data_IF_013001238653
#
_entry.id   IF_013001238653
#
_cell.length_a   1.000
_cell.length_b   1.000
_cell.length_c   1.000
_cell.angle_alpha   90.00
_cell.angle_beta   90.00
_cell.angle_gamma   90.00
#
_symmetry.space_group_name_H-M   'P 1'
#
loop_
_entity.id
_entity.type
_entity.pdbx_description
1 polymer ?
#
# COMPACT_ATOMS: atom_id res chain seq x y z
N UNK A 1 -26.04 20.76 -40.06
CA UNK A 1 -25.79 20.55 -38.59
C UNK A 1 -25.44 19.30 -38.00
N UNK A 2 -24.86 18.12 -39.00
CA UNK A 2 -24.68 16.74 -38.64
C UNK A 2 -23.64 16.59 -38.13
N UNK A 3 -22.89 17.08 -38.47
CA UNK A 3 -21.04 17.10 -38.64
C UNK A 3 -21.01 17.27 -37.23
N UNK A 4 -21.20 18.37 -37.20
CA UNK A 4 -20.27 18.71 -35.27
C UNK A 4 -21.06 18.21 -34.48
N UNK A 5 -21.84 17.58 -34.23
CA UNK A 5 -22.14 16.91 -33.16
C UNK A 5 -21.88 15.36 -33.19
N UNK A 6 -21.06 14.12 -34.32
CA UNK A 6 -20.28 13.34 -34.54
C UNK A 6 -18.53 13.64 -33.68
N UNK A 7 -18.09 14.96 -34.00
CA UNK A 7 -16.89 15.43 -33.81
C UNK A 7 -17.02 16.06 -31.76
N UNK A 8 -18.04 15.97 -31.19
CA UNK A 8 -17.92 16.35 -29.65
C UNK A 8 -18.12 15.17 -29.44
N UNK A 9 -19.14 14.00 -29.54
CA UNK A 9 -19.78 12.55 -29.40
C UNK A 9 -18.45 12.04 -29.40
N UNK A 10 -17.58 11.80 -30.32
CA UNK A 10 -16.01 11.24 -30.33
C UNK A 10 -15.41 11.97 -29.37
N UNK A 11 -15.09 13.42 -29.21
CA UNK A 11 -13.77 14.25 -28.04
C UNK A 11 -14.74 13.70 -26.64
N UNK A 12 -16.14 13.49 -26.91
CA UNK A 12 -16.47 13.44 -24.74
C UNK A 12 -16.42 11.95 -24.55
N UNK A 13 -16.08 11.17 -25.66
CA UNK A 13 -15.68 9.77 -25.70
C UNK A 13 -14.46 9.59 -25.57
N UNK A 14 -14.08 9.97 -26.00
CA UNK A 14 -11.70 10.07 -25.92
C UNK A 14 -11.62 10.90 -24.73
N UNK A 15 -12.60 11.71 -24.04
CA UNK A 15 -12.22 12.38 -22.51
C UNK A 15 -12.53 11.86 -21.71
N UNK A 16 -13.37 10.98 -21.94
CA UNK A 16 -13.91 9.14 -21.10
C UNK A 16 -13.42 8.73 -21.10
N UNK A 17 -12.77 8.31 -22.24
CA UNK A 17 -11.88 7.13 -22.33
C UNK A 17 -10.34 7.61 -21.89
N UNK A 18 -9.57 8.80 -21.69
CA UNK A 18 -9.02 9.49 -20.81
C UNK A 18 -9.71 9.40 -19.41
N UNK A 19 -10.18 8.83 -19.15
CA UNK A 19 -10.88 7.65 -18.19
C UNK A 19 -10.13 7.65 -16.70
N UNK A 20 -11.06 7.95 -15.61
CA UNK A 20 -10.71 7.79 -14.87
C UNK A 20 -9.56 6.51 -14.06
N UNK A 21 -9.85 6.11 -14.73
CA UNK A 21 -8.42 4.44 -14.27
C UNK A 21 -7.31 5.35 -14.75
N UNK A 22 -7.01 5.87 -15.79
CA UNK A 22 -5.82 6.62 -16.24
C UNK A 22 -5.34 7.54 -15.15
N UNK A 23 -6.23 8.12 -14.58
CA UNK A 23 -6.09 9.53 -13.93
C UNK A 23 -6.09 8.54 -12.36
N UNK A 24 -6.52 7.58 -11.94
CA UNK A 24 -6.29 6.90 -11.08
C UNK A 24 -5.22 6.16 -10.70
N UNK A 25 -4.43 5.10 -11.67
CA UNK A 25 -3.49 4.81 -12.19
C UNK A 25 -2.25 5.68 -11.44
N UNK A 26 -2.14 6.95 -12.40
CA UNK A 26 -1.66 7.92 -12.48
C UNK A 26 -1.21 8.42 -11.20
N UNK A 27 -1.96 8.65 -10.13
CA UNK A 27 -2.33 9.38 -8.97
C UNK A 27 -1.77 8.50 -8.05
N UNK A 28 -2.24 7.08 -7.80
CA UNK A 28 -1.25 6.44 -6.94
C UNK A 28 0.23 5.86 -7.63
N UNK A 29 0.93 5.89 -8.88
CA UNK A 29 2.04 5.87 -8.97
C UNK A 29 2.72 7.18 -8.74
N UNK A 30 2.19 8.24 -8.59
CA UNK A 30 2.66 9.76 -8.00
C UNK A 30 2.55 9.49 -6.56
N UNK A 31 1.59 9.05 -5.92
CA UNK A 31 1.07 8.71 -4.50
C UNK A 31 2.26 7.64 -3.92
N UNK A 32 2.91 6.30 -4.81
CA UNK A 32 3.73 5.40 -4.21
C UNK A 32 5.44 6.48 -4.59
N UNK A 33 5.80 6.47 -5.44
CA UNK A 33 6.48 7.62 -5.67
C UNK A 33 6.88 8.52 -4.63
N UNK A 34 5.83 9.74 -4.25
CA UNK A 34 6.09 10.03 -3.48
C UNK A 34 6.17 9.80 -1.52
N UNK A 35 5.68 8.46 -1.77
CA UNK A 35 6.02 7.82 -0.53
C UNK A 35 7.07 7.01 0.00
N UNK A 36 8.00 6.36 -1.26
CA UNK A 36 9.25 5.64 -1.36
C UNK A 36 9.74 7.02 -0.90
N UNK A 37 9.54 8.36 -1.31
CA UNK A 37 10.86 9.73 -1.17
C UNK A 37 10.49 10.00 0.46
N UNK A 38 9.31 10.15 0.76
CA UNK A 38 8.90 10.40 2.09
C UNK A 38 9.38 9.05 2.56
N UNK A 39 9.71 8.44 2.45
CA UNK A 39 10.75 6.78 3.65
C UNK A 39 11.90 7.29 3.71
N UNK A 40 11.65 7.43 2.06
CA UNK A 40 14.01 7.42 2.08
C UNK A 40 14.25 9.19 2.90
N UNK A 41 13.48 10.39 2.66
CA UNK A 41 13.88 11.31 2.90
C UNK A 41 12.65 12.17 3.67
N UNK A 42 12.68 11.95 4.72
CA UNK A 42 11.44 12.21 6.07
C UNK A 42 11.50 14.02 6.31
N UNK A 43 13.13 14.48 5.88
CA UNK A 43 13.38 15.85 6.07
C UNK A 43 12.51 16.81 5.34
N UNK A 44 12.84 16.50 4.10
CA UNK A 44 11.90 16.91 2.46
C UNK A 44 10.94 17.14 2.81
N UNK A 45 10.19 16.91 2.75
CA UNK A 45 8.41 17.12 2.32
C UNK A 45 7.51 18.06 3.18
N UNK A 46 8.19 17.76 4.79
CA UNK A 46 7.25 18.30 5.64
C UNK A 46 7.89 19.46 6.74
N UNK A 47 8.82 19.81 6.09
CA UNK A 47 9.51 21.36 6.52
C UNK A 47 9.81 21.78 8.10
N UNK A 48 10.27 20.54 8.90
CA UNK A 48 10.75 20.40 9.88
C UNK A 48 9.27 20.15 10.95
N UNK A 49 8.50 19.61 10.29
CA UNK A 49 6.94 18.96 11.63
C UNK A 49 7.58 18.25 12.49
N UNK A 50 7.30 18.21 13.13
CA UNK A 50 7.26 16.90 14.13
C UNK A 50 6.95 15.68 13.44
N UNK A 51 7.99 15.05 14.06
CA UNK A 51 8.55 13.55 13.43
C UNK A 51 6.98 12.46 13.41
N UNK A 52 6.55 12.85 14.06
CA UNK A 52 4.92 12.07 14.28
C UNK A 52 3.94 12.72 13.09
N UNK A 53 3.58 13.94 12.53
CA UNK A 53 3.11 14.41 11.85
C UNK A 53 3.51 13.25 10.32
N UNK A 54 4.76 13.32 9.83
CA UNK A 54 5.44 12.63 8.82
C UNK A 54 4.83 11.27 8.66
N UNK A 55 5.36 10.38 9.72
CA UNK A 55 4.31 8.91 9.86
C UNK A 55 2.76 9.16 9.63
N UNK A 56 2.15 9.68 10.27
CA UNK A 56 0.48 9.99 9.84
C UNK A 56 0.35 9.80 8.70
N UNK A 57 1.07 11.01 8.19
CA UNK A 57 0.63 11.14 6.44
C UNK A 57 1.65 10.49 5.64
N UNK A 58 2.33 9.62 6.24
CA UNK A 58 2.93 8.49 5.50
C UNK A 58 2.13 7.27 5.24
N UNK A 59 1.38 7.14 6.47
CA UNK A 59 0.43 5.78 6.96
C UNK A 59 -0.61 6.27 5.89
N UNK A 60 -1.26 7.51 6.10
CA UNK A 60 -2.81 7.58 5.35
C UNK A 60 -2.62 7.94 4.32
N UNK A 61 -1.33 7.86 3.26
CA UNK A 61 -0.95 8.04 2.12
C UNK A 61 -1.00 6.59 1.47
N UNK A 62 -0.52 5.54 2.03
CA UNK A 62 -0.04 4.67 1.98
C UNK A 62 -1.70 3.45 1.83
N UNK A 63 -2.59 3.89 2.99
CA UNK A 63 -3.75 3.70 2.99
C UNK A 63 -4.67 3.65 1.92
N UNK A 64 -4.71 5.37 1.66
CA UNK A 64 -5.57 5.95 0.62
C UNK A 64 -4.94 5.25 -0.65
N UNK A 65 -3.65 4.84 -1.02
CA UNK A 65 -3.10 4.40 -2.64
C UNK A 65 -3.50 3.07 -2.56
N UNK A 66 -3.36 2.33 -1.45
CA UNK A 66 -4.21 0.67 -1.72
C UNK A 66 -5.94 0.11 -1.65
N UNK A 67 -6.76 1.51 -1.44
CA UNK A 67 -8.27 1.29 -1.68
C UNK A 67 -8.60 2.28 -2.54
N UNK A 68 -7.33 3.01 -3.09
CA UNK A 68 -7.84 3.52 -4.57
C UNK A 68 -7.06 2.30 -5.64
N UNK A 69 -6.07 1.71 -5.15
CA UNK A 69 -5.72 0.69 -6.01
C UNK A 69 -6.39 -0.61 -6.34
N UNK A 70 -7.08 -1.34 -5.24
CA UNK A 70 -7.53 -2.25 -4.94
C UNK A 70 -9.32 -1.53 -5.58
N UNK A 71 -10.07 -0.62 -5.50
CA UNK A 71 -11.26 0.05 -6.05
C UNK A 71 -10.83 -0.31 -7.54
N UNK A 72 -10.00 0.24 -8.21
CA UNK A 72 -9.72 0.39 -9.57
C UNK A 72 -9.57 -0.72 -10.12
N UNK A 73 -9.07 -1.83 -9.42
CA UNK A 73 -8.60 -3.71 -9.97
C UNK A 73 -9.89 -3.92 -9.97
N UNK A 74 -10.57 -3.94 -8.89
CA UNK A 74 -11.88 -4.54 -8.77
C UNK A 74 -13.07 -3.99 -9.65
N UNK A 75 -13.18 -2.89 -10.13
CA UNK A 75 -13.78 -2.25 -11.10
C UNK A 75 -13.86 -2.52 -12.35
N UNK A 76 -12.02 -2.58 -12.91
CA UNK A 76 -11.71 -3.30 -14.42
C UNK A 76 -11.93 -4.50 -14.18
N UNK A 77 -11.49 -5.40 -13.12
CA UNK A 77 -11.89 -7.08 -13.41
C UNK A 77 -13.49 -6.90 -13.73
N UNK A 78 -14.45 -6.45 -13.14
CA UNK A 78 -15.80 -7.01 -12.91
C UNK A 78 -16.79 -6.22 -14.17
N UNK A 79 -15.74 -5.34 -15.04
CA UNK A 79 -16.31 -4.55 -16.01
C UNK A 79 -15.81 -4.81 -17.81
N UNK A 80 -14.72 -5.25 -17.69
CA UNK A 80 -14.00 -5.89 -18.96
C UNK A 80 -13.09 -6.87 -18.41
N UNK A 81 -13.61 -7.47 -20.23
CA UNK A 81 -12.78 -9.01 -19.69
C UNK A 81 -10.73 -8.61 -20.13
N UNK A 82 -10.01 -8.90 -18.56
CA UNK A 82 -8.93 -7.93 -18.57
C UNK A 82 -8.20 -9.03 -18.65
N UNK A 83 -7.04 -9.05 -19.64
CA UNK A 83 -6.22 -10.05 -19.68
C UNK A 83 -5.70 -10.40 -18.52
N UNK A 84 -5.52 -12.20 -18.24
CA UNK A 84 -5.08 -12.82 -17.21
C UNK A 84 -3.51 -11.83 -17.07
N UNK A 85 -2.46 -11.58 -17.56
CA UNK A 85 -1.28 -11.19 -17.27
C UNK A 85 -1.09 -10.00 -16.65
N UNK A 86 -2.34 -9.11 -17.26
CA UNK A 86 -2.32 -7.50 -16.25
C UNK A 86 -2.75 -7.65 -15.13
N UNK A 87 -3.94 -8.65 -14.94
CA UNK A 87 -4.13 -9.23 -13.59
C UNK A 87 -3.52 -9.75 -12.84
N UNK A 88 -2.33 -10.23 -13.13
CA UNK A 88 -1.49 -11.16 -12.39
C UNK A 88 -0.25 -9.91 -12.02
N UNK A 89 0.33 -9.37 -12.59
CA UNK A 89 1.04 -8.00 -12.78
C UNK A 89 0.56 -7.28 -11.58
N UNK A 90 -0.93 -6.40 -11.26
CA UNK A 90 -1.38 -6.02 -10.82
C UNK A 90 -1.28 -6.23 -9.60
N UNK A 91 -1.54 -8.10 -9.55
CA UNK A 91 -1.52 -8.48 -8.18
C UNK A 91 -0.34 -8.55 -7.32
N UNK A 92 1.04 -8.65 -7.96
CA UNK A 92 2.35 -8.66 -7.61
C UNK A 92 2.82 -7.06 -7.28
N UNK A 93 2.15 -6.12 -8.11
CA UNK A 93 2.07 -5.09 -7.00
C UNK A 93 1.47 -4.43 -6.06
N UNK A 94 0.66 -5.22 -5.85
CA UNK A 94 -0.45 -4.75 -4.92
C UNK A 94 -0.19 -5.40 -3.51
N UNK A 95 0.85 -6.58 -3.37
CA UNK A 95 1.73 -7.56 -2.63
C UNK A 95 2.81 -6.73 -2.22
N UNK A 96 3.65 -5.86 -2.94
CA UNK A 96 4.59 -5.19 -2.63
C UNK A 96 4.39 -4.12 -1.73
N UNK A 97 3.19 -3.57 -2.46
CA UNK A 97 2.73 -2.26 -1.48
C UNK A 97 2.22 -2.60 -0.53
N UNK A 98 1.63 -3.41 -0.24
CA UNK A 98 1.11 -4.07 1.33
C UNK A 98 2.86 -4.70 2.14
N UNK A 99 3.38 -4.89 1.68
CA UNK A 99 4.39 -5.22 2.48
C UNK A 99 4.95 -4.21 2.68
N UNK A 100 5.45 -3.01 2.22
CA UNK A 100 5.96 -1.73 2.32
C UNK A 100 4.91 -0.97 3.22
N UNK A 101 3.59 -1.21 3.38
CA UNK A 101 3.03 -0.37 3.95
C UNK A 101 3.02 -1.26 6.02
N UNK A 102 3.16 -2.68 5.83
CA UNK A 102 3.29 -2.75 6.86
C UNK A 102 4.93 -2.18 7.84
N UNK A 103 5.88 -2.73 6.79
CA UNK A 103 7.02 -2.26 6.91
C UNK A 103 7.29 -0.89 7.52
N UNK A 104 6.35 0.37 7.46
CA UNK A 104 6.07 1.44 8.11
C UNK A 104 5.84 1.60 9.11
N UNK A 105 4.33 0.43 9.25
CA UNK A 105 3.78 0.15 9.75
C UNK A 105 4.39 -0.33 11.47
N UNK A 106 5.39 -1.11 11.32
CA UNK A 106 6.69 -1.96 12.16
C UNK A 106 7.30 -0.16 13.08
N UNK A 107 8.35 0.07 11.61
CA UNK A 107 8.93 1.01 12.24
C UNK A 107 8.75 1.91 12.95
N UNK A 108 7.27 3.00 12.93
CA UNK A 108 6.63 3.69 13.63
C UNK A 108 6.16 3.28 15.08
N UNK A 109 5.98 2.58 14.93
CA UNK A 109 5.94 1.31 16.22
C UNK A 109 7.06 1.60 17.40
N UNK A 110 8.44 1.22 16.64
CA UNK A 110 9.75 1.50 17.37
C UNK A 110 10.24 2.47 17.46
N UNK A 111 9.82 3.68 16.75
CA UNK A 111 10.38 5.05 17.36
C UNK A 111 9.19 5.51 18.07
N UNK A 112 8.27 5.22 17.95
CA UNK A 112 6.88 5.98 19.00
C UNK A 112 7.40 5.49 20.77
N UNK A 113 8.37 3.69 20.70
CA UNK A 113 8.53 3.29 22.01
C UNK A 113 9.85 4.23 22.16
N UNK A 114 10.26 4.62 21.47
CA UNK A 114 12.06 5.24 22.14
C UNK A 114 11.83 6.59 22.75
N UNK A 115 11.00 7.28 21.97
CA UNK A 115 10.26 8.60 21.91
C UNK A 115 9.37 8.99 23.32
N UNK A 116 8.47 8.17 23.29
CA UNK A 116 7.04 7.95 24.52
C UNK A 116 8.39 7.12 25.66
N UNK A 117 9.59 6.62 25.87
CA UNK A 117 9.65 5.43 26.50
C UNK A 117 8.78 4.73 27.31
N UNK A 118 8.41 4.41 25.77
CA UNK A 118 7.24 2.68 26.15
C UNK A 118 7.87 1.39 26.14
N UNK A 119 7.23 0.77 26.66
CA UNK A 119 7.50 -0.70 26.45
C UNK A 119 7.96 -1.28 25.03
N UNK A 120 9.07 -1.86 24.55
CA UNK A 120 9.43 -2.42 23.62
C UNK A 120 8.38 -3.17 22.70
N UNK A 121 8.09 -2.72 21.29
CA UNK A 121 7.05 -3.57 20.69
C UNK A 121 7.59 -4.65 19.83
N UNK A 122 8.74 -4.82 19.65
CA UNK A 122 9.06 -6.12 18.99
C UNK A 122 10.21 -6.86 19.70
N UNK A 123 11.01 -7.86 19.67
CA UNK A 123 11.92 -8.34 19.88
C UNK A 123 13.16 -7.44 20.31
N UNK A 124 13.38 -7.03 19.26
CA UNK A 124 14.44 -6.41 18.71
C UNK A 124 14.16 -4.66 19.27
N UNK A 125 15.26 -3.71 19.73
CA UNK A 125 14.81 -2.43 20.72
C UNK A 125 14.56 -1.49 19.00
N UNK A 126 15.37 -1.58 17.97
CA UNK A 126 14.68 -0.59 16.58
C UNK A 126 14.96 -1.27 15.98
N UNK A 127 14.10 -1.45 14.58
CA UNK A 127 14.25 -1.74 13.46
C UNK A 127 14.57 -0.87 12.58
N UNK A 128 15.26 -1.54 11.69
CA UNK A 128 15.81 -0.76 10.54
C UNK A 128 14.75 -0.83 9.56
N UNK A 129 15.37 -0.47 8.49
CA UNK A 129 14.53 -0.22 7.17
C UNK A 129 14.29 -1.94 6.23
N UNK A 130 15.21 -2.73 6.55
CA UNK A 130 15.39 -3.83 6.41
C UNK A 130 15.03 -4.69 6.66
N UNK A 131 14.94 -4.87 8.41
CA UNK A 131 14.51 -5.58 9.32
C UNK A 131 13.03 -5.43 8.96
N UNK A 132 12.27 -4.52 8.96
CA UNK A 132 10.55 -4.07 8.50
C UNK A 132 10.36 -4.62 7.67
N UNK A 133 10.83 -4.40 6.44
CA UNK A 133 10.64 -4.75 5.23
C UNK A 133 10.83 -6.31 5.37
N UNK A 134 11.97 -7.11 6.15
CA UNK A 134 12.29 -8.38 6.15
C UNK A 134 10.72 -9.17 6.80
N UNK A 135 10.40 -8.45 8.30
CA UNK A 135 9.72 -9.07 9.06
C UNK A 135 8.01 -8.87 8.29
N UNK A 136 8.02 -8.03 7.48
CA UNK A 136 6.55 -7.49 6.98
C UNK A 136 6.68 -8.57 5.86
N UNK A 137 7.59 -9.10 5.11
CA UNK A 137 7.84 -10.54 4.01
C UNK A 137 7.50 -11.34 4.24
N UNK A 138 7.94 -11.75 5.85
CA UNK A 138 8.11 -13.16 6.62
C UNK A 138 6.76 -13.42 7.31
N UNK A 139 5.75 -12.58 7.71
CA UNK A 139 5.05 -12.25 8.27
C UNK A 139 3.40 -12.21 6.92
N UNK A 140 3.26 -11.59 6.17
CA UNK A 140 2.81 -11.76 5.09
C UNK A 140 2.87 -13.17 4.01
N UNK A 141 3.73 -13.84 4.13
CA UNK A 141 4.16 -14.84 3.15
C UNK A 141 3.95 -16.09 4.52
N UNK A 142 3.22 -15.88 5.11
CA UNK A 142 3.40 -16.83 7.03
C UNK A 142 4.75 -17.79 6.86
N UNK A 143 6.08 -17.16 6.53
CA UNK A 143 7.33 -17.74 6.87
C UNK A 143 7.44 -17.70 8.60
N UNK A 144 7.65 -16.10 8.87
CA UNK A 144 7.97 -16.25 10.08
C UNK A 144 8.84 -16.89 10.82
N UNK A 145 10.08 -16.23 10.60
CA UNK A 145 11.46 -17.21 10.92
C UNK A 145 11.44 -16.83 12.22
N UNK A 146 10.73 -16.46 13.31
CA UNK A 146 11.31 -16.11 14.30
C UNK A 146 12.12 -15.39 15.29
N UNK A 147 12.93 -14.69 14.45
CA UNK A 147 14.18 -13.43 14.47
C UNK A 147 13.50 -12.32 15.15
N UNK A 148 12.59 -11.90 14.36
CA UNK A 148 11.59 -10.87 14.94
C UNK A 148 10.62 -11.18 15.21
N UNK A 149 10.08 -10.97 16.53
CA UNK A 149 8.46 -11.29 17.06
C UNK A 149 7.89 -10.32 17.36
N UNK A 150 6.35 -9.40 17.37
CA UNK A 150 6.03 -8.91 17.95
C UNK A 150 5.88 -8.76 19.56
N UNK A 151 6.45 -8.24 20.31
CA UNK A 151 5.86 -8.34 22.14
C UNK A 151 5.13 -7.61 22.62
N UNK A 152 5.04 -6.23 22.20
CA UNK A 152 3.98 -5.45 22.57
C UNK A 152 2.51 -5.92 22.40
N UNK A 153 1.62 -5.29 22.97
CA UNK A 153 0.27 -5.56 22.38
C UNK A 153 -0.24 -4.57 21.16
N UNK A 154 -0.29 -3.64 20.71
CA UNK A 154 -0.29 -3.17 19.75
C UNK A 154 1.11 -3.70 18.42
N UNK A 155 2.30 -3.28 18.75
CA UNK A 155 2.52 -4.91 17.61
C UNK A 155 1.93 -5.73 17.43
N UNK A 156 1.41 -6.95 18.24
CA UNK A 156 0.73 -7.72 18.34
C UNK A 156 -0.48 -7.68 17.72
N UNK A 157 -1.53 -7.10 17.87
CA UNK A 157 -2.65 -6.35 17.08
C UNK A 157 -2.24 -5.81 15.54
N UNK A 158 -1.40 -5.17 15.08
CA UNK A 158 -0.89 -4.82 14.07
C UNK A 158 -0.49 -6.07 12.89
N UNK A 159 0.55 -7.16 13.63
CA UNK A 159 0.85 -8.25 13.01
C UNK A 159 -0.42 -9.36 12.79
N UNK A 160 -0.82 -9.12 13.60
CA UNK A 160 -2.66 -10.43 13.79
C UNK A 160 -3.57 -9.64 12.33
N UNK A 161 -3.68 -8.50 12.30
CA UNK A 161 -3.94 -7.81 11.17
C UNK A 161 -3.74 -8.01 9.50
N UNK A 162 -2.08 -7.69 9.59
CA UNK A 162 -1.62 -8.14 8.39
C UNK A 162 -1.80 -9.90 8.36
N UNK A 163 -1.44 -10.76 9.11
CA UNK A 163 -2.05 -12.38 9.52
C UNK A 163 -3.32 -12.31 8.03
N UNK A 164 -4.32 -11.40 9.26
CA UNK A 164 -5.76 -11.78 8.36
C UNK A 164 -5.63 -11.38 6.79
N UNK A 165 -4.93 -10.22 6.67
CA UNK A 165 -5.58 -9.85 5.34
C UNK A 165 -4.73 -10.03 4.41
N UNK A 166 -3.56 -10.69 4.05
CA UNK A 166 -2.79 -11.93 3.75
C UNK A 166 -3.62 -13.20 3.29
N UNK A 167 -4.31 -13.41 4.62
CA UNK A 167 -5.01 -14.41 3.92
C UNK A 167 -6.33 -14.68 3.60
N UNK A 168 -6.89 -13.30 3.40
CA UNK A 168 -8.06 -12.57 2.65
C UNK A 168 -7.83 -12.68 1.27
N UNK A 169 -6.54 -11.81 1.32
CA UNK A 169 -5.92 -11.67 -0.06
C UNK A 169 -5.21 -12.42 -0.82
N UNK A 170 -4.87 -13.75 -0.26
CA UNK A 170 -4.36 -15.03 -1.41
C UNK A 170 -5.79 -15.84 -2.05
N UNK A 171 -6.46 -16.06 -1.02
CA UNK A 171 -8.15 -16.52 -1.12
C UNK A 171 -8.92 -15.85 -2.37
N UNK A 172 -8.89 -14.51 -2.13
CA UNK A 172 -9.02 -13.95 -3.00
C UNK A 172 -9.02 -14.25 -4.49
N UNK A 173 -7.64 -14.00 -4.62
CA UNK A 173 -6.85 -14.63 -5.62
C UNK A 173 -6.82 -15.56 -6.19
N UNK A 174 -6.50 -16.86 -5.50
CA UNK A 174 -7.29 -18.43 -5.90
C UNK A 174 -8.82 -18.19 -6.71
N UNK A 175 -9.40 -17.48 -6.24
CA UNK A 175 -11.06 -17.50 -6.72
C UNK A 175 -11.06 -16.84 -8.12
N UNK A 176 -9.96 -15.87 -8.31
CA UNK A 176 -10.03 -15.27 -9.24
C UNK A 176 -9.62 -16.15 -10.97
N UNK A 177 -8.32 -16.85 -10.20
CA UNK A 177 -8.11 -17.71 -10.93
C UNK A 177 -8.80 -19.34 -11.73
N UNK A 178 -9.87 -19.50 -10.48
CA UNK A 178 -10.75 -20.90 -10.79
C UNK A 178 -11.77 -19.96 -11.76
#
# INVERSE_FOLDING_TARGET
MSVVSGGIVTLTKFFSIIDTTMALSTFYVTAVAVWIISLLFPEFITGGLNSYAEYIYTLSFLVGSIISYSFVSIRKILKEKTSTKFTIFIVVLQFFNAVLMFASVYRGLTFDSIKYHLAQPFSQSVLSIEDAIYFSVTTFTSTGFGDIAPVSVGAKMFTSLQMTIGWIYSTVIMAIFI
#
